data_IF_790192974175
#
_entry.id   IF_790192974175
#
_cell.length_a   1.000
_cell.length_b   1.000
_cell.length_c   1.000
_cell.angle_alpha   90.00
_cell.angle_beta   90.00
_cell.angle_gamma   90.00
#
_symmetry.space_group_name_H-M   'P 1'
#
loop_
_entity.id
_entity.type
_entity.pdbx_description
1 polymer ?
#
# COMPACT_ATOMS: atom_id res chain seq x y z
N UNK A 1 24.09 12.90 -77.40
CA UNK A 1 24.52 11.29 -77.18
C UNK A 1 25.44 11.84 -75.58
N UNK A 2 25.08 11.36 -74.61
CA UNK A 2 25.75 11.59 -73.32
C UNK A 2 24.98 10.59 -72.36
N UNK A 3 26.09 9.65 -72.19
CA UNK A 3 26.01 8.56 -71.09
C UNK A 3 25.53 9.37 -69.78
N UNK A 4 24.66 8.81 -69.14
CA UNK A 4 24.76 8.32 -67.72
C UNK A 4 23.46 8.01 -67.07
N UNK A 5 23.78 7.49 -65.49
CA UNK A 5 23.47 5.60 -65.54
C UNK A 5 22.46 5.79 -64.36
N UNK A 6 22.46 4.09 -64.34
CA UNK A 6 21.20 3.42 -62.99
C UNK A 6 21.15 3.78 -61.76
N UNK A 7 20.29 4.72 -61.35
CA UNK A 7 20.45 4.55 -59.43
C UNK A 7 19.49 3.39 -59.35
N UNK A 8 20.56 3.23 -58.26
CA UNK A 8 20.43 1.66 -57.40
C UNK A 8 19.40 2.36 -56.12
N UNK A 9 17.84 1.42 -56.38
CA UNK A 9 17.47 1.78 -55.55
C UNK A 9 17.58 0.72 -53.72
N UNK A 10 18.15 1.26 -52.82
CA UNK A 10 18.37 0.50 -51.70
C UNK A 10 17.45 1.00 -50.82
N UNK A 11 15.97 -0.26 -50.88
CA UNK A 11 14.86 -0.22 -49.94
C UNK A 11 15.84 -0.30 -48.64
N UNK A 12 15.70 0.25 -47.78
CA UNK A 12 15.88 0.19 -46.19
C UNK A 12 14.95 -0.27 -45.59
N UNK A 13 14.61 -1.72 -45.84
CA UNK A 13 13.80 -2.49 -44.82
C UNK A 13 13.77 -1.88 -43.24
N UNK A 14 13.31 -1.23 -42.87
CA UNK A 14 12.80 -1.03 -41.43
C UNK A 14 12.43 -2.00 -41.07
N UNK A 15 12.34 -2.67 -40.32
CA UNK A 15 11.88 -3.98 -39.80
C UNK A 15 11.26 -3.69 -38.16
N UNK A 16 10.01 -2.67 -38.50
CA UNK A 16 9.12 -2.29 -37.29
C UNK A 16 9.32 -3.52 -36.28
N UNK A 17 10.38 -3.34 -35.15
CA UNK A 17 9.97 -4.27 -34.04
C UNK A 17 8.58 -3.81 -33.29
N UNK A 18 7.84 -4.56 -32.80
CA UNK A 18 6.80 -3.59 -32.13
C UNK A 18 7.75 -3.75 -30.89
N UNK A 19 7.80 -2.59 -30.44
CA UNK A 19 8.03 -1.89 -28.68
C UNK A 19 6.37 -2.90 -27.91
N UNK A 20 7.34 -3.97 -27.11
CA UNK A 20 6.26 -4.64 -26.75
C UNK A 20 6.47 -3.46 -25.30
N UNK A 21 5.15 -2.89 -25.21
CA UNK A 21 5.02 -1.60 -23.78
C UNK A 21 4.91 -3.14 -23.05
N UNK A 22 6.51 -2.71 -21.71
CA UNK A 22 6.60 -3.94 -20.79
C UNK A 22 4.99 -3.21 -20.07
N UNK A 23 4.58 -4.01 -20.43
CA UNK A 23 3.13 -4.70 -19.10
C UNK A 23 3.45 -5.03 -17.86
N UNK A 24 4.17 -3.92 -17.25
CA UNK A 24 4.70 -4.07 -15.51
C UNK A 24 3.44 -4.92 -15.00
N UNK A 25 3.87 -5.90 -14.58
CA UNK A 25 2.87 -7.28 -13.78
C UNK A 25 1.64 -6.57 -13.60
N UNK A 26 0.35 -6.83 -14.15
CA UNK A 26 -1.02 -6.00 -13.62
C UNK A 26 -1.12 -5.97 -12.43
N UNK A 27 -0.37 -7.17 -11.72
CA UNK A 27 -0.59 -7.15 -9.68
C UNK A 27 0.37 -6.74 -8.93
N UNK A 28 1.87 -6.02 -10.05
CA UNK A 28 2.75 -5.56 -9.22
C UNK A 28 2.15 -3.74 -8.88
N UNK A 29 0.99 -3.79 -8.52
CA UNK A 29 0.32 -2.13 -8.44
C UNK A 29 1.38 -1.23 -7.27
N UNK A 30 1.89 -0.44 -8.04
CA UNK A 30 2.92 0.33 -7.73
C UNK A 30 2.89 0.04 -6.01
N UNK A 31 4.76 -0.21 -5.96
CA UNK A 31 5.27 -0.40 -4.07
C UNK A 31 4.27 0.91 -3.14
N UNK A 32 3.13 0.29 -2.71
CA UNK A 32 2.62 1.52 -2.12
C UNK A 32 3.38 1.86 -0.88
N UNK A 33 3.65 3.21 -0.43
CA UNK A 33 4.76 3.43 0.84
C UNK A 33 3.70 3.24 2.57
N UNK A 34 4.36 2.64 2.86
CA UNK A 34 3.51 2.63 4.35
C UNK A 34 2.97 4.01 5.03
N UNK A 35 1.94 3.91 5.70
CA UNK A 35 1.27 5.38 6.34
C UNK A 35 2.38 6.15 7.36
N UNK A 36 3.29 4.68 8.20
CA UNK A 36 4.17 5.41 8.77
C UNK A 36 5.25 5.74 8.17
N UNK A 37 5.55 5.34 6.56
CA UNK A 37 6.48 6.26 6.01
C UNK A 37 5.77 7.58 5.42
N UNK A 38 4.61 7.24 5.09
CA UNK A 38 3.79 8.94 4.29
C UNK A 38 3.72 10.02 5.53
N UNK A 39 3.49 9.19 6.49
CA UNK A 39 3.57 10.39 7.71
C UNK A 39 5.00 11.03 8.20
N UNK A 40 6.06 10.15 8.32
CA UNK A 40 6.90 10.72 8.35
C UNK A 40 7.97 11.70 6.98
N UNK A 41 7.25 11.32 6.05
CA UNK A 41 7.86 11.94 5.12
C UNK A 41 7.20 13.60 4.96
N UNK A 42 6.02 13.72 5.14
CA UNK A 42 5.08 14.74 5.56
C UNK A 42 4.93 15.58 6.63
N UNK A 43 4.92 17.36 6.29
CA UNK A 43 5.33 17.97 7.85
C UNK A 43 3.99 17.70 8.40
N UNK A 44 2.54 17.84 7.89
CA UNK A 44 1.41 18.03 8.21
C UNK A 44 0.76 16.82 7.91
N UNK A 45 -0.66 16.40 9.15
CA UNK A 45 -1.01 15.37 8.32
C UNK A 45 -2.68 15.34 9.30
N UNK A 46 -3.58 15.29 8.46
CA UNK A 46 -4.60 15.67 9.32
C UNK A 46 -6.01 15.09 8.96
N UNK A 47 -6.51 14.53 9.93
CA UNK A 47 -8.19 13.95 9.35
C UNK A 47 -8.80 15.52 9.29
N UNK A 48 -9.58 15.28 8.02
CA UNK A 48 -10.54 16.38 7.34
C UNK A 48 -11.87 16.56 6.70
N UNK A 49 -12.93 16.92 6.82
CA UNK A 49 -14.05 16.73 6.36
C UNK A 49 -14.30 17.46 4.83
N UNK A 50 -14.53 16.69 4.07
CA UNK A 50 -14.57 17.47 2.39
C UNK A 50 -16.21 18.48 2.82
N UNK A 51 -16.05 19.48 2.28
CA UNK A 51 -17.53 20.33 2.50
C UNK A 51 -17.83 20.37 0.89
N UNK A 52 -16.94 21.46 0.23
CA UNK A 52 -17.53 21.97 -1.07
C UNK A 52 -16.35 21.63 -2.22
N UNK A 53 -16.61 21.37 -3.41
CA UNK A 53 -15.60 21.91 -4.76
C UNK A 53 -16.59 23.01 -5.65
N UNK A 54 -15.47 24.08 -5.66
CA UNK A 54 -15.94 25.60 -6.98
C UNK A 54 -14.92 24.91 -8.01
N UNK A 55 -15.61 24.50 -8.94
CA UNK A 55 -14.87 24.05 -10.06
C UNK A 55 -14.44 25.18 -11.03
N UNK A 56 -13.49 24.38 -11.65
CA UNK A 56 -12.30 25.34 -12.58
C UNK A 56 -12.87 25.90 -13.66
N UNK A 57 -12.87 27.11 -14.12
CA UNK A 57 -12.85 27.75 -15.41
C UNK A 57 -12.45 27.00 -16.64
N UNK A 58 -13.31 26.33 -17.81
CA UNK A 58 -12.96 25.30 -18.14
C UNK A 58 -11.88 23.97 -18.37
N UNK A 59 -12.53 23.16 -16.44
CA UNK A 59 -11.34 22.34 -16.75
C UNK A 59 -10.42 22.81 -15.76
N UNK A 60 -9.89 23.59 -16.03
CA UNK A 60 -8.78 23.80 -15.06
C UNK A 60 -8.64 24.89 -13.81
N UNK A 61 -8.12 23.97 -12.52
CA UNK A 61 -8.24 25.32 -11.44
C UNK A 61 -9.33 24.40 -10.56
N UNK A 62 -9.91 25.39 -9.91
CA UNK A 62 -10.86 24.97 -9.17
C UNK A 62 -10.26 25.10 -7.84
N UNK A 63 -11.21 24.89 -6.79
CA UNK A 63 -10.72 24.94 -5.01
C UNK A 63 -11.70 23.95 -4.47
N UNK A 64 -11.07 22.66 -4.00
CA UNK A 64 -11.53 21.87 -2.80
C UNK A 64 -11.64 22.71 -1.47
N UNK A 65 -12.70 22.47 -0.74
CA UNK A 65 -12.52 23.13 0.32
C UNK A 65 -12.56 21.78 1.41
N UNK A 66 -11.87 21.83 2.67
CA UNK A 66 -12.10 21.06 3.61
C UNK A 66 -12.00 21.76 5.05
N UNK A 67 -12.44 21.03 5.98
CA UNK A 67 -12.68 21.57 7.56
C UNK A 67 -11.82 20.47 8.49
N UNK A 68 -10.64 21.48 8.89
CA UNK A 68 -9.85 20.01 9.57
C UNK A 68 -10.89 19.41 11.12
N UNK A 69 -10.80 18.64 11.13
CA UNK A 69 -11.22 17.63 12.25
C UNK A 69 -10.47 17.56 12.93
N UNK A 70 -8.94 16.87 12.92
CA UNK A 70 -7.95 16.64 13.67
C UNK A 70 -6.70 16.54 12.99
N UNK A 71 -5.63 17.02 13.98
CA UNK A 71 -4.45 17.08 13.33
C UNK A 71 -4.02 16.17 13.43
N UNK A 72 -3.20 14.98 13.27
CA UNK A 72 -2.46 13.52 13.79
C UNK A 72 -1.18 14.01 13.65
N UNK A 73 -0.74 14.83 12.55
CA UNK A 73 0.69 15.33 12.82
C UNK A 73 1.07 16.50 12.22
N UNK A 74 1.62 17.90 13.02
CA UNK A 74 2.40 18.69 12.26
C UNK A 74 3.21 19.44 12.96
N UNK A 75 4.37 20.59 12.59
CA UNK A 75 5.06 21.19 13.83
C UNK A 75 4.29 22.00 14.86
N UNK A 76 4.72 22.17 15.86
CA UNK A 76 4.29 22.67 16.85
C UNK A 76 4.79 23.96 16.33
N UNK A 77 3.77 25.11 16.80
CA UNK A 77 4.12 26.57 16.25
C UNK A 77 2.68 27.05 15.30
N UNK A 78 3.05 28.28 14.83
CA UNK A 78 1.91 28.81 14.31
C UNK A 78 0.78 28.47 13.24
N UNK A 79 1.88 27.22 12.29
CA UNK A 79 0.91 26.76 11.42
C UNK A 79 0.14 25.64 12.32
N UNK A 80 -0.79 25.89 12.61
CA UNK A 80 -1.78 25.55 13.46
C UNK A 80 -3.44 24.96 12.76
N UNK A 81 -3.42 23.85 11.90
CA UNK A 81 -4.32 23.06 11.91
C UNK A 81 -5.33 22.15 13.12
N UNK A 82 -5.78 23.19 13.58
CA UNK A 82 -6.98 23.14 14.41
C UNK A 82 -8.27 22.39 13.95
N UNK A 83 -8.98 21.83 14.57
CA UNK A 83 -10.27 21.38 14.55
C UNK A 83 -11.06 23.14 14.19
N UNK A 84 -11.92 23.06 13.31
CA UNK A 84 -12.53 23.55 12.32
C UNK A 84 -11.68 24.56 11.67
N UNK A 85 -10.22 24.35 11.50
CA UNK A 85 -9.54 25.31 10.39
C UNK A 85 -10.15 25.06 9.16
N UNK A 86 -9.95 25.89 7.94
CA UNK A 86 -9.94 25.47 6.45
C UNK A 86 -9.34 25.29 5.86
N UNK A 87 -9.06 24.08 4.93
CA UNK A 87 -7.77 23.61 4.27
C UNK A 87 -8.65 24.01 2.35
N UNK A 88 -7.50 24.80 1.56
CA UNK A 88 -8.33 24.78 0.42
C UNK A 88 -7.05 24.09 -0.42
N UNK A 89 -7.76 22.74 -1.26
CA UNK A 89 -6.54 22.55 -2.37
C UNK A 89 -7.15 23.41 -3.60
N UNK A 90 -6.08 23.98 -4.50
CA UNK A 90 -6.27 24.35 -5.30
C UNK A 90 -6.44 23.57 -6.63
N UNK A 91 -7.47 22.96 -6.90
CA UNK A 91 -7.91 21.86 -7.56
C UNK A 91 -9.46 21.62 -7.59
N UNK A 92 -10.17 21.43 -8.40
CA UNK A 92 -11.76 20.80 -8.32
C UNK A 92 -11.40 19.37 -8.06
N UNK A 93 -12.22 18.67 -7.11
CA UNK A 93 -12.01 17.52 -6.92
C UNK A 93 -13.61 17.01 -6.52
N UNK A 94 -14.02 15.64 -6.98
CA UNK A 94 -15.04 14.61 -7.04
C UNK A 94 -15.00 14.29 -5.04
N UNK A 95 -16.10 14.74 -4.27
CA UNK A 95 -16.13 14.86 -3.18
C UNK A 95 -17.49 14.29 -2.69
N UNK A 96 -18.11 13.44 -1.72
CA UNK A 96 -19.23 13.93 -1.10
C UNK A 96 -19.41 14.58 0.08
N UNK A 97 -20.10 15.57 0.53
CA UNK A 97 -20.31 16.69 1.44
C UNK A 97 -20.04 15.72 2.95
N UNK A 98 -19.39 16.22 3.69
CA UNK A 98 -19.07 15.44 4.87
C UNK A 98 -18.37 14.57 5.37
N UNK A 99 -17.72 13.53 3.70
CA UNK A 99 -17.22 12.34 3.68
C UNK A 99 -15.66 13.02 4.29
N UNK A 100 -15.22 12.06 5.52
CA UNK A 100 -14.13 12.22 6.13
C UNK A 100 -12.69 11.53 5.02
N UNK A 101 -11.56 12.35 5.34
CA UNK A 101 -10.20 12.21 4.10
C UNK A 101 -9.49 12.50 5.08
N UNK A 102 -8.42 11.60 4.86
CA UNK A 102 -6.70 11.70 5.80
C UNK A 102 -6.03 12.92 4.27
N UNK A 103 -5.52 13.93 4.96
CA UNK A 103 -4.71 15.10 4.05
C UNK A 103 -3.38 15.01 4.53
N UNK A 104 -2.44 14.99 3.76
CA UNK A 104 -0.89 14.83 3.76
C UNK A 104 -0.34 15.88 3.25
N UNK A 105 0.59 16.91 3.93
CA UNK A 105 1.08 18.02 3.52
C UNK A 105 2.10 18.21 3.75
N UNK A 106 2.93 18.40 2.53
CA UNK A 106 4.73 18.84 2.54
C UNK A 106 4.46 20.27 2.94
N UNK A 107 5.46 20.97 3.37
CA UNK A 107 5.80 22.17 3.83
C UNK A 107 7.17 22.70 3.06
N UNK A 108 6.86 23.29 2.02
CA UNK A 108 7.92 23.77 0.95
C UNK A 108 7.86 25.72 1.53
N UNK A 109 7.59 26.41 0.89
CA UNK A 109 7.42 27.95 0.96
C UNK A 109 5.91 28.18 1.31
N UNK A 110 4.75 27.14 0.67
CA UNK A 110 3.87 26.78 1.40
C UNK A 110 3.29 25.18 1.24
N UNK A 111 2.32 25.25 2.05
CA UNK A 111 1.57 23.75 2.39
C UNK A 111 1.07 23.29 1.02
N UNK A 112 1.47 22.05 0.30
CA UNK A 112 1.26 21.31 -0.65
C UNK A 112 0.63 19.71 -0.09
N UNK A 113 -0.45 19.92 -0.39
CA UNK A 113 -1.57 19.21 -0.47
C UNK A 113 -1.39 17.52 -1.59
N UNK A 114 -1.02 16.60 -0.80
CA UNK A 114 -1.11 15.22 -1.49
C UNK A 114 -2.57 15.00 -2.13
N UNK A 115 -3.33 14.17 -3.06
CA UNK A 115 -5.08 13.86 -3.10
C UNK A 115 -5.21 13.42 -1.86
N UNK A 116 -6.40 14.02 -1.37
CA UNK A 116 -7.13 13.28 -0.35
C UNK A 116 -7.36 12.05 0.01
N UNK A 117 -7.32 11.60 0.50
CA UNK A 117 -7.34 9.62 1.21
C UNK A 117 -8.44 9.44 1.52
N UNK A 118 -9.73 9.25 1.30
CA UNK A 118 -10.91 9.22 1.47
C UNK A 118 -10.73 8.17 2.93
N UNK A 119 -11.40 8.02 4.17
CA UNK A 119 -11.81 7.45 5.26
C UNK A 119 -13.06 6.43 5.68
N UNK A 120 -13.13 5.17 5.72
CA UNK A 120 -13.84 4.83 6.42
C UNK A 120 -13.79 5.23 8.27
N UNK A 121 -15.03 5.10 8.84
CA UNK A 121 -15.13 4.71 10.29
C UNK A 121 -13.76 3.76 11.18
N UNK A 122 -13.18 2.33 9.80
CA UNK A 122 -12.57 1.41 10.29
C UNK A 122 -11.45 2.35 10.33
N UNK A 123 -11.15 3.20 8.94
CA UNK A 123 -9.77 3.60 8.82
C UNK A 123 -9.36 4.53 9.96
N UNK A 124 -10.38 5.32 10.48
CA UNK A 124 -10.32 6.20 11.01
C UNK A 124 -9.74 5.87 12.33
N UNK A 125 -10.71 4.82 13.02
CA UNK A 125 -10.45 4.37 13.90
C UNK A 125 -9.21 3.60 14.17
N UNK A 126 -8.58 2.64 13.26
CA UNK A 126 -7.20 2.23 13.50
C UNK A 126 -6.11 3.25 13.36
N UNK A 127 -6.44 4.73 12.55
CA UNK A 127 -5.75 5.99 12.50
C UNK A 127 -5.18 6.26 13.98
N UNK A 128 -6.41 6.33 14.64
CA UNK A 128 -6.44 6.97 15.75
C UNK A 128 -5.64 6.10 16.74
N UNK A 129 -5.32 4.77 16.87
CA UNK A 129 -4.75 3.70 17.28
C UNK A 129 -3.25 3.46 16.49
N UNK A 130 -2.74 4.24 15.81
CA UNK A 130 -1.92 4.27 15.18
C UNK A 130 -0.60 3.66 15.97
N UNK A 131 0.51 3.24 15.65
CA UNK A 131 1.64 3.06 16.52
C UNK A 131 2.52 4.39 16.16
N UNK A 132 3.36 4.91 16.94
CA UNK A 132 4.22 6.15 16.91
C UNK A 132 5.46 5.64 16.17
N UNK A 133 6.35 6.23 15.45
CA UNK A 133 7.37 5.87 14.58
C UNK A 133 8.51 5.34 15.26
N UNK A 134 8.28 5.81 16.56
CA UNK A 134 9.74 5.51 17.44
C UNK A 134 9.29 4.52 18.58
N UNK A 135 8.09 4.03 18.57
CA UNK A 135 7.74 2.45 19.17
C UNK A 135 8.60 1.45 18.71
N UNK A 136 8.42 0.59 19.95
CA UNK A 136 9.61 -0.85 19.53
C UNK A 136 8.99 -1.30 18.32
N UNK A 137 9.77 -2.03 17.50
CA UNK A 137 9.00 -2.59 16.12
C UNK A 137 8.47 -4.00 16.32
N UNK A 138 8.53 -4.57 17.86
CA UNK A 138 7.70 -5.76 17.96
C UNK A 138 6.11 -5.24 17.88
N UNK A 139 6.07 -3.92 19.03
CA UNK A 139 4.88 -3.26 19.30
C UNK A 139 3.98 -2.88 18.36
N UNK A 140 4.57 -2.17 17.51
CA UNK A 140 4.18 -1.77 15.94
C UNK A 140 3.64 -2.99 14.89
N UNK A 141 4.76 -4.38 15.13
CA UNK A 141 3.66 -5.25 14.33
C UNK A 141 3.16 -6.29 14.88
N UNK A 142 2.75 -6.46 16.35
CA UNK A 142 1.31 -6.20 17.10
C UNK A 142 0.59 -5.85 16.93
N UNK A 143 0.66 -4.52 16.37
CA UNK A 143 -0.80 -3.81 16.10
C UNK A 143 -1.05 -4.16 14.70
N UNK A 144 -0.07 -4.20 13.71
CA UNK A 144 -0.04 -4.58 12.41
C UNK A 144 -0.93 -5.92 11.83
N UNK A 145 -0.43 -6.51 12.55
CA UNK A 145 -0.47 -8.50 12.57
C UNK A 145 -2.37 -8.44 12.40
N UNK A 146 -2.74 -7.99 13.20
CA UNK A 146 -4.50 -7.74 13.44
C UNK A 146 -4.77 -6.97 12.78
N UNK A 147 -4.55 -6.94 11.24
CA UNK A 147 -4.97 -5.61 10.41
C UNK A 147 -4.35 -6.54 8.48
N UNK A 148 -3.98 -7.03 8.76
CA UNK A 148 -3.47 -8.04 7.51
C UNK A 148 -4.28 -7.98 6.23
N UNK A 149 -5.94 -8.71 6.80
CA UNK A 149 -6.34 -8.84 6.04
C UNK A 149 -8.08 -8.46 6.38
N UNK A 150 -7.71 -6.84 6.96
CA UNK A 150 -8.77 -5.76 7.05
C UNK A 150 -9.41 -5.75 5.56
N UNK A 151 -10.84 -5.89 5.98
CA UNK A 151 -11.82 -5.75 4.73
C UNK A 151 -11.61 -4.06 4.08
N UNK A 152 -10.77 -2.98 4.80
CA UNK A 152 -10.87 -1.95 4.35
C UNK A 152 -9.34 -1.91 3.94
N UNK A 153 -9.17 -1.69 2.61
CA UNK A 153 -8.38 -1.94 1.53
C UNK A 153 -6.91 -1.25 1.97
N UNK A 154 -7.35 0.59 2.52
CA UNK A 154 -6.09 1.58 3.58
C UNK A 154 -5.35 0.37 4.30
N UNK A 155 -6.12 -0.22 4.96
CA UNK A 155 -5.91 -0.68 6.64
C UNK A 155 -5.16 -2.06 5.84
N UNK A 156 -5.55 -3.19 5.51
CA UNK A 156 -4.63 -4.53 4.57
C UNK A 156 -3.57 -3.76 4.23
N UNK A 157 -3.63 -3.00 2.96
CA UNK A 157 -2.49 -2.02 2.27
C UNK A 157 -1.36 -1.94 3.03
N UNK A 158 -1.62 -0.73 4.50
CA UNK A 158 -0.73 -0.37 4.93
C UNK A 158 0.02 -1.65 6.11
N UNK A 159 -0.91 -2.31 6.93
CA UNK A 159 -0.86 -3.53 7.37
C UNK A 159 0.53 -4.49 6.32
N UNK A 160 0.13 -4.87 5.56
CA UNK A 160 1.00 -5.69 4.60
C UNK A 160 1.70 -5.43 4.47
N UNK A 161 2.30 -3.77 3.67
CA UNK A 161 3.00 -3.10 3.94
C UNK A 161 4.68 -3.00 4.86
N UNK A 162 3.80 -2.73 6.63
CA UNK A 162 4.52 -3.01 7.07
C UNK A 162 5.72 -4.13 7.33
N UNK A 163 5.01 -5.13 7.11
CA UNK A 163 5.84 -6.70 7.17
C UNK A 163 6.72 -7.08 5.98
N UNK A 164 6.44 -6.25 4.72
CA UNK A 164 7.05 -6.36 3.44
C UNK A 164 8.89 -5.86 4.08
N UNK A 165 8.86 -4.15 4.73
CA UNK A 165 10.04 -3.70 4.95
C UNK A 165 10.61 -4.59 6.15
N UNK A 166 10.31 -5.13 7.19
CA UNK A 166 10.82 -5.11 8.22
C UNK A 166 12.03 -6.78 8.30
N UNK A 167 12.84 -6.46 8.98
CA UNK A 167 13.88 -7.84 8.44
C UNK A 167 13.08 -8.89 9.36
N UNK A 168 13.33 -10.22 9.13
CA UNK A 168 13.19 -11.45 9.45
C UNK A 168 13.32 -11.82 10.79
N UNK A 169 14.46 -11.22 11.40
CA UNK A 169 14.69 -10.98 12.84
C UNK A 169 13.57 -10.18 13.86
N UNK A 170 12.84 -9.36 12.87
CA UNK A 170 12.14 -8.82 13.68
C UNK A 170 10.54 -9.17 14.35
N UNK A 171 10.80 -9.76 13.09
CA UNK A 171 9.57 -11.28 12.55
C UNK A 171 9.28 -11.89 13.42
N UNK A 172 10.35 -13.00 13.55
CA UNK A 172 10.51 -14.00 14.69
C UNK A 172 10.26 -13.90 16.36
N UNK A 173 9.99 -12.38 16.58
CA UNK A 173 9.59 -11.73 18.08
C UNK A 173 8.45 -12.02 18.15
N UNK A 174 7.77 -11.80 16.91
CA UNK A 174 5.83 -12.10 17.47
C UNK A 174 5.71 -13.51 17.21
N UNK A 175 6.60 -15.10 17.04
CA UNK A 175 5.79 -15.83 16.68
C UNK A 175 4.71 -16.39 17.82
N UNK A 176 4.82 -15.74 19.00
CA UNK A 176 3.63 -16.63 20.25
C UNK A 176 2.48 -15.19 20.00
N UNK A 177 2.49 -14.50 19.02
CA UNK A 177 1.31 -13.13 19.06
C UNK A 177 0.65 -13.71 17.48
N UNK A 178 1.28 -14.86 16.30
CA UNK A 178 0.76 -14.57 15.09
C UNK A 178 -0.41 -15.65 14.99
N UNK A 179 -1.51 -15.27 14.52
CA UNK A 179 -2.56 -15.49 14.54
C UNK A 179 -2.68 -16.73 13.54
N UNK A 180 -2.14 -17.95 14.21
CA UNK A 180 -2.04 -19.44 13.67
C UNK A 180 -3.01 -20.07 12.85
N UNK A 181 -4.61 -19.72 13.54
CA UNK A 181 -5.73 -20.43 12.92
C UNK A 181 -6.35 -19.21 11.59
N UNK A 182 -5.91 -17.79 11.69
CA UNK A 182 -6.08 -17.25 10.48
C UNK A 182 -5.29 -17.28 9.49
N UNK A 183 -3.96 -17.34 9.68
CA UNK A 183 -3.02 -18.14 8.65
C UNK A 183 -3.16 -19.41 8.02
N UNK A 184 -3.69 -20.29 8.48
CA UNK A 184 -4.30 -21.68 8.08
C UNK A 184 -5.42 -21.17 7.33
N UNK A 185 -6.62 -20.10 7.45
CA UNK A 185 -7.35 -19.71 6.80
C UNK A 185 -7.36 -18.83 5.37
N UNK A 186 -6.99 -17.81 5.86
CA UNK A 186 -6.18 -17.34 4.51
C UNK A 186 -5.06 -17.61 3.74
N UNK A 187 -3.83 -19.51 3.58
CA UNK A 187 -3.76 -20.10 2.81
C UNK A 187 -4.44 -20.23 1.76
N UNK A 188 -5.04 -21.02 2.00
CA UNK A 188 -6.46 -21.62 1.42
C UNK A 188 -7.41 -20.98 0.82
N UNK A 189 -7.64 -19.63 1.37
CA UNK A 189 -8.96 -19.13 0.90
C UNK A 189 -8.23 -18.37 -0.25
N UNK A 190 -9.66 -18.48 -2.15
CA UNK A 190 -9.52 -18.28 -2.72
C UNK A 190 -9.29 -16.87 -2.71
N UNK A 191 -10.05 -15.63 -1.76
CA UNK A 191 -10.20 -14.35 -1.90
C UNK A 191 -8.97 -13.69 -1.48
N UNK A 192 -8.04 -14.47 -0.96
CA UNK A 192 -6.69 -13.93 -0.05
C UNK A 192 -5.92 -13.43 -1.91
N UNK A 193 -5.47 -12.11 -1.53
CA UNK A 193 -4.45 -11.73 -2.06
C UNK A 193 -3.34 -12.60 -3.01
N UNK A 194 -3.14 -13.31 -3.91
CA UNK A 194 -1.77 -14.51 -3.82
C UNK A 194 -0.32 -14.03 -3.47
N UNK A 195 -0.18 -12.42 -3.61
CA UNK A 195 1.20 -12.08 -3.76
C UNK A 195 1.78 -12.46 -1.77
N UNK A 196 0.61 -12.32 -0.91
CA UNK A 196 0.11 -12.26 0.69
C UNK A 196 0.75 -13.56 1.26
N UNK A 197 0.76 -14.52 0.10
CA UNK A 197 0.95 -16.11 0.73
C UNK A 197 2.68 -16.94 1.05
N UNK A 198 3.43 -16.06 0.43
CA UNK A 198 4.50 -16.30 0.84
C UNK A 198 4.36 -16.04 2.36
N UNK A 199 3.87 -14.45 2.84
CA UNK A 199 4.53 -14.17 4.28
C UNK A 199 3.49 -15.07 5.48
N UNK A 200 2.41 -15.29 4.55
CA UNK A 200 1.51 -16.09 5.78
C UNK A 200 2.41 -17.61 5.64
N UNK A 201 2.83 -18.49 4.78
CA UNK A 201 3.51 -19.13 4.94
C UNK A 201 4.78 -19.28 6.06
N UNK A 202 5.17 -18.11 5.85
CA UNK A 202 6.53 -17.80 6.40
C UNK A 202 6.30 -17.91 7.85
N UNK A 203 4.95 -16.99 8.39
CA UNK A 203 4.45 -17.09 9.69
C UNK A 203 4.16 -18.33 10.44
N UNK A 204 3.41 -18.94 9.59
CA UNK A 204 2.16 -20.44 9.67
C UNK A 204 3.79 -20.80 10.84
N UNK A 205 4.98 -21.26 9.76
CA UNK A 205 6.34 -22.00 10.42
C UNK A 205 6.72 -21.45 11.45
N UNK A 206 7.15 -19.94 12.05
CA UNK A 206 6.86 -19.28 13.13
C UNK A 206 5.94 -19.91 14.33
N UNK A 207 5.03 -20.40 14.27
CA UNK A 207 4.23 -20.22 14.91
C UNK A 207 3.38 -21.58 15.32
N UNK A 208 3.83 -22.36 13.87
CA UNK A 208 3.09 -23.69 13.62
C UNK A 208 3.49 -24.97 14.38
N UNK A 209 2.67 -26.06 14.22
CA UNK A 209 3.00 -27.08 14.56
C UNK A 209 3.50 -28.29 13.97
N UNK A 210 3.91 -29.59 13.97
CA UNK A 210 4.07 -30.39 13.44
C UNK A 210 2.68 -30.83 12.68
N UNK A 211 1.64 -30.67 12.36
CA UNK A 211 0.02 -30.30 11.89
C UNK A 211 0.36 -29.78 10.38
N UNK A 212 0.97 -28.41 11.07
CA UNK A 212 1.22 -26.83 9.84
C UNK A 212 2.37 -27.53 9.08
N UNK A 213 3.14 -28.83 9.41
CA UNK A 213 3.74 -28.93 8.57
C UNK A 213 3.57 -29.94 7.39
N UNK A 214 2.69 -30.52 7.49
CA UNK A 214 1.98 -31.54 6.59
C UNK A 214 1.45 -30.57 5.56
N UNK A 215 0.71 -29.78 6.49
CA UNK A 215 -0.30 -28.49 5.86
C UNK A 215 0.43 -27.98 4.68
N UNK A 216 1.38 -27.61 4.94
CA UNK A 216 2.47 -26.45 4.15
C UNK A 216 2.84 -27.48 3.51
N UNK A 217 3.07 -29.06 3.52
CA UNK A 217 3.84 -29.72 2.42
C UNK A 217 2.73 -29.99 1.87
N UNK A 218 1.61 -30.12 1.69
CA UNK A 218 0.96 -30.84 1.24
C UNK A 218 0.42 -29.40 0.11
N UNK A 219 0.35 -28.07 0.25
CA UNK A 219 0.37 -26.87 -0.86
C UNK A 219 1.49 -27.25 -1.45
N UNK A 220 2.67 -27.54 -1.18
CA UNK A 220 3.88 -27.13 -2.24
C UNK A 220 4.08 -28.64 -3.03
N UNK A 221 3.29 -29.70 -2.60
CA UNK A 221 3.55 -31.34 -3.43
C UNK A 221 1.81 -30.65 -4.15
N UNK A 222 0.92 -29.99 -4.13
CA UNK A 222 0.01 -29.66 -5.07
C UNK A 222 -0.59 -27.87 -5.07
N UNK A 223 0.58 -27.45 -5.93
CA UNK A 223 0.16 -26.40 -6.03
C UNK A 223 -1.30 -25.88 -7.02
N UNK A 224 -1.82 -25.31 -6.60
CA UNK A 224 -3.01 -24.73 -7.45
C UNK A 224 -3.08 -24.15 -8.64
N UNK A 225 -1.77 -23.48 -8.97
CA UNK A 225 -1.31 -22.47 -10.10
C UNK A 225 -0.15 -23.27 -10.71
N UNK A 226 0.21 -23.19 -11.95
CA UNK A 226 1.57 -23.26 -12.54
C UNK A 226 2.47 -22.52 -12.28
N UNK A 227 2.36 -21.71 -11.90
CA UNK A 227 3.59 -20.13 -11.16
C UNK A 227 2.61 -19.77 -10.34
N UNK A 228 3.02 -21.16 -9.06
CA UNK A 228 2.27 -20.56 -8.01
C UNK A 228 3.18 -19.47 -6.84
N UNK A 229 2.39 -18.14 -6.50
CA UNK A 229 3.39 -17.50 -6.04
C UNK A 229 3.04 -17.06 -4.75
N UNK A 230 4.22 -17.13 -4.03
CA UNK A 230 4.54 -17.13 -1.97
C UNK A 230 5.20 -18.51 -2.11
N UNK A 231 5.19 -19.41 -2.91
CA UNK A 231 5.61 -20.69 -2.62
C UNK A 231 7.18 -21.12 -1.83
N UNK A 232 7.90 -20.05 -1.96
CA UNK A 232 9.27 -19.59 -1.66
C UNK A 232 9.02 -19.59 0.31
N UNK A 233 7.93 -18.82 0.32
CA UNK A 233 7.80 -18.45 1.70
C UNK A 233 6.59 -19.75 2.51
N UNK A 234 5.92 -20.44 2.19
CA UNK A 234 5.54 -21.36 2.06
C UNK A 234 6.44 -22.60 2.75
N UNK A 235 7.46 -22.52 1.69
CA UNK A 235 8.41 -23.50 1.85
C UNK A 235 9.56 -23.31 2.24
N UNK A 236 9.86 -21.88 3.48
CA UNK A 236 10.73 -22.17 4.25
C UNK A 236 9.55 -22.09 5.81
N UNK A 237 8.46 -21.57 5.62
CA UNK A 237 7.45 -21.88 6.63
C UNK A 237 7.42 -23.20 7.02
N UNK A 238 7.55 -24.69 6.28
CA UNK A 238 7.52 -25.97 5.91
C UNK A 238 9.13 -26.17 6.47
N UNK A 239 10.37 -25.29 6.36
CA UNK A 239 11.38 -26.01 7.11
C UNK A 239 11.85 -25.69 8.15
N UNK A 240 11.05 -24.28 8.49
CA UNK A 240 10.91 -23.90 10.58
C UNK A 240 10.18 -25.26 11.24
N UNK A 241 9.54 -25.81 10.75
CA UNK A 241 8.65 -27.08 11.37
C UNK A 241 9.18 -28.22 11.40
N UNK A 242 10.26 -28.63 10.48
CA UNK A 242 10.64 -30.39 10.43
C UNK A 242 12.15 -29.96 10.57
#
# INVERSE_FOLDING_TARGET
>A
MRERPLFVCVLLLLVGWPMREAQACPFCGPPQTRLSERLSKNDVTVIAEFLETTPGKNGIGGNARFRTIERLRGPEGKLTFLKGDSIVLPRELNGVRGQRCLLFGRKEDEITWESPVPLSDEAERYLRKFPATDDPVTKRLEYFVEHLESADALIAMDSMAEFAVVPYSEVTTLAAKLPREKLRIWLTDEQTIPQRLGLYGMMLGLCGTAEDAEFLRSMIESPKSEFPLGLDGITFGYLLLT
#
